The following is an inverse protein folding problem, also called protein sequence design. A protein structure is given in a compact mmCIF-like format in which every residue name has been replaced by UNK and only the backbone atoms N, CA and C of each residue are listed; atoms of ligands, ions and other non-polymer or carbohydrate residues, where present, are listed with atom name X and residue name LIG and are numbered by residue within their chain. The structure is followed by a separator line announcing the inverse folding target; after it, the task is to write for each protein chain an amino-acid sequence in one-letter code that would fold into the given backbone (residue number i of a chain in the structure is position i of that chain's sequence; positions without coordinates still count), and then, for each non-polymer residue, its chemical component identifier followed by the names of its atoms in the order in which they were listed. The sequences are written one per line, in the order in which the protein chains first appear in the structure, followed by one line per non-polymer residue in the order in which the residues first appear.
data_IF_457378099258
#
_entry.id   IF_457378099258
#
_cell.length_a   1.000
_cell.length_b   1.000
_cell.length_c   1.000
_cell.angle_alpha   90.00
_cell.angle_beta   90.00
_cell.angle_gamma   90.00
#
_symmetry.space_group_name_H-M   'P 1'
#
loop_
_entity.id
_entity.type
_entity.pdbx_description
1 polymer ?
#
# COMPACT_ATOMS: atom_id res chain seq x y z
N UNK A 1 3.54 -21.63 -9.98
CA UNK A 1 1.95 -20.82 -8.94
C UNK A 1 2.82 -19.51 -8.39
N UNK A 2 4.25 -19.29 -8.14
CA UNK A 2 4.63 -17.90 -7.12
C UNK A 2 4.54 -16.71 -8.36
N UNK A 3 4.77 -16.90 -9.37
CA UNK A 3 4.65 -16.17 -10.62
C UNK A 3 3.60 -15.32 -10.82
N UNK A 4 2.36 -16.08 -10.59
CA UNK A 4 1.60 -15.66 -11.20
C UNK A 4 0.41 -14.33 -10.18
N UNK A 5 1.17 -14.89 -8.79
CA UNK A 5 0.67 -13.71 -8.06
C UNK A 5 1.39 -12.51 -7.79
N UNK A 6 3.13 -12.49 -8.20
CA UNK A 6 3.83 -11.62 -8.64
C UNK A 6 3.06 -10.47 -9.79
N UNK A 7 2.48 -11.01 -10.83
CA UNK A 7 1.98 -10.65 -11.90
C UNK A 7 0.94 -10.15 -12.02
N UNK A 8 0.04 -10.61 -10.69
CA UNK A 8 -1.88 -10.36 -10.48
C UNK A 8 -1.60 -9.14 -9.39
N UNK A 9 -0.20 -8.67 -9.01
CA UNK A 9 -0.10 -7.61 -7.90
C UNK A 9 0.52 -6.39 -9.07
N UNK A 10 1.41 -6.80 -10.07
CA UNK A 10 1.21 -5.83 -10.88
C UNK A 10 0.01 -5.27 -11.93
N UNK A 11 -0.39 -6.27 -12.09
CA UNK A 11 -1.64 -6.06 -12.45
C UNK A 11 -2.79 -5.45 -12.40
N UNK A 12 -3.41 -5.26 -10.81
CA UNK A 12 -3.66 -4.53 -9.80
C UNK A 12 -3.25 -3.36 -10.34
N UNK A 13 -1.70 -3.08 -9.63
CA UNK A 13 -1.04 -1.88 -9.91
C UNK A 13 -1.53 -0.83 -10.96
N UNK A 14 -1.41 -1.73 -12.38
CA UNK A 14 -1.50 -0.92 -13.32
C UNK A 14 -2.86 -0.38 -13.51
N UNK A 15 -3.94 -1.24 -13.07
CA UNK A 15 -5.69 -0.63 -13.15
C UNK A 15 -5.56 0.52 -12.31
N UNK A 16 -5.12 0.87 -11.11
CA UNK A 16 -4.81 1.85 -10.13
C UNK A 16 -4.47 3.18 -10.49
N UNK A 17 -3.26 3.28 -11.89
CA UNK A 17 -2.59 3.85 -12.21
C UNK A 17 -3.62 4.81 -13.48
N UNK A 18 -4.68 3.70 -14.21
CA UNK A 18 -5.32 4.14 -14.88
C UNK A 18 -6.47 5.80 -14.67
N UNK A 19 -6.06 6.68 -14.98
CA UNK A 19 -7.10 7.54 -15.42
C UNK A 19 -7.76 7.93 -16.13
N UNK A 20 -9.01 8.33 -16.19
CA UNK A 20 -9.96 9.02 -17.52
C UNK A 20 -10.00 8.05 -18.29
N UNK A 21 -9.96 6.53 -17.88
CA UNK A 21 -10.18 5.09 -18.78
C UNK A 21 -8.70 5.30 -19.80
N UNK A 22 -7.80 5.65 -19.75
CA UNK A 22 -6.53 5.94 -20.61
C UNK A 22 -5.13 4.45 -20.03
N UNK A 23 -5.95 3.65 -20.10
CA UNK A 23 -4.74 2.45 -20.18
C UNK A 23 -3.26 2.30 -21.13
N UNK A 24 -3.43 2.85 -21.74
CA UNK A 24 -1.95 2.90 -22.48
C UNK A 24 -0.79 4.27 -22.13
N UNK A 25 -1.64 5.19 -21.07
CA UNK A 25 -0.82 6.05 -19.94
C UNK A 25 -0.47 4.96 -19.36
N UNK A 26 -0.89 4.43 -18.47
CA UNK A 26 -0.49 4.14 -17.41
C UNK A 26 0.28 3.05 -17.48
N UNK A 27 0.24 1.90 -18.29
CA UNK A 27 1.37 1.04 -18.69
C UNK A 27 2.79 1.58 -19.53
N UNK A 28 2.34 2.82 -20.09
CA UNK A 28 3.36 3.58 -20.36
C UNK A 28 4.04 4.48 -19.10
N UNK A 29 3.42 4.66 -18.06
CA UNK A 29 4.34 4.91 -16.98
C UNK A 29 5.38 3.65 -16.14
N UNK A 30 4.17 2.42 -15.89
CA UNK A 30 4.82 1.32 -15.50
C UNK A 30 6.24 0.89 -16.37
N UNK A 31 5.74 1.04 -17.43
CA UNK A 31 7.37 0.71 -18.55
C UNK A 31 8.20 1.57 -17.95
N UNK A 32 8.20 2.90 -17.78
CA UNK A 32 9.03 3.48 -17.65
C UNK A 32 9.62 3.58 -15.96
N UNK A 33 8.97 3.40 -15.11
CA UNK A 33 9.24 2.65 -13.56
C UNK A 33 10.16 1.68 -13.94
N UNK A 34 9.51 -0.18 -14.28
CA UNK A 34 10.42 -0.93 -14.30
C UNK A 34 11.69 -0.42 -15.38
N UNK A 35 11.99 -0.11 -16.42
CA UNK A 35 12.92 0.33 -16.74
C UNK A 35 14.04 1.24 -15.90
N UNK A 36 13.17 1.78 -15.11
CA UNK A 36 14.09 2.78 -14.32
C UNK A 36 14.87 2.05 -13.14
N UNK A 37 13.97 1.05 -13.05
CA UNK A 37 14.69 0.14 -11.56
C UNK A 37 15.67 -1.29 -11.96
N UNK A 38 15.35 -1.63 -13.30
CA UNK A 38 16.58 -1.84 -13.96
C UNK A 38 18.00 -1.51 -14.28
N UNK A 39 17.79 -0.21 -14.36
CA UNK A 39 19.23 1.10 -14.86
C UNK A 39 19.34 1.12 -13.36
N UNK A 40 19.07 1.44 -12.61
CA UNK A 40 19.70 1.93 -11.28
C UNK A 40 19.88 0.82 -10.04
N UNK A 41 19.08 -0.53 -10.07
CA UNK A 41 19.26 -1.44 -9.37
C UNK A 41 20.02 -2.63 -9.98
N UNK A 42 20.10 -3.02 -11.39
CA UNK A 42 20.74 -4.06 -11.87
C UNK A 42 19.79 -5.27 -11.42
N UNK A 43 18.64 -5.37 -10.53
CA UNK A 43 17.77 -6.38 -10.53
C UNK A 43 16.94 -6.47 -11.26
N UNK A 44 16.02 -7.83 -11.12
CA UNK A 44 14.83 -8.41 -11.50
C UNK A 44 13.53 -7.04 -11.25
N UNK A 45 13.17 -6.43 -11.87
CA UNK A 45 12.15 -5.31 -11.50
C UNK A 45 10.87 -5.89 -11.22
N UNK A 46 10.90 -6.79 -11.87
CA UNK A 46 8.98 -7.78 -11.12
C UNK A 46 9.61 -7.79 -9.56
N UNK A 47 10.20 -8.36 -9.47
CA UNK A 47 10.46 -8.83 -7.78
C UNK A 47 11.10 -7.51 -6.95
N UNK A 48 11.61 -6.62 -7.22
CA UNK A 48 11.54 -5.54 -6.70
C UNK A 48 10.52 -4.60 -5.92
N UNK A 49 9.73 -4.74 -6.95
CA UNK A 49 8.62 -3.53 -7.03
C UNK A 49 7.41 -4.91 -6.29
N UNK A 50 7.39 -6.03 -6.42
CA UNK A 50 6.08 -7.08 -5.45
C UNK A 50 6.70 -6.83 -4.23
N UNK A 51 8.22 -6.94 -4.01
CA UNK A 51 9.10 -6.56 -2.67
C UNK A 51 8.46 -4.98 -1.69
N UNK A 52 8.59 -4.27 -3.01
CA UNK A 52 8.19 -2.70 -2.27
C UNK A 52 6.31 -3.36 -1.79
N UNK A 53 5.81 -3.02 -2.70
CA UNK A 53 4.05 -2.96 -2.34
C UNK A 53 4.06 -4.29 -1.07
N UNK A 54 4.89 -5.17 -0.89
CA UNK A 54 4.64 -6.68 0.28
C UNK A 54 5.13 -5.39 1.40
N UNK A 55 5.84 -4.59 1.85
CA UNK A 55 6.35 -3.95 2.79
C UNK A 55 5.08 -2.60 3.25
N UNK A 56 4.55 -2.23 2.17
CA UNK A 56 3.28 -1.20 1.99
C UNK A 56 1.98 -2.15 2.55
N UNK A 57 1.56 -3.51 2.43
CA UNK A 57 0.80 -4.31 2.55
C UNK A 57 0.47 -4.29 4.03
N UNK A 58 -0.73 -3.74 4.74
CA UNK A 58 -1.28 -3.68 6.32
C UNK A 58 -1.46 -5.56 6.36
N UNK A 59 -1.65 -5.82 7.15
CA UNK A 59 -2.52 -7.28 7.42
C UNK A 59 -3.05 -6.77 8.22
N UNK A 60 -3.74 -5.73 9.32
CA UNK A 60 -4.73 -5.17 9.70
C UNK A 60 -5.29 -4.06 9.56
N UNK A 61 -6.85 -3.59 9.68
CA UNK A 61 -7.63 -2.64 9.30
C UNK A 61 -8.05 -1.61 10.97
N UNK A 62 -8.45 -0.46 10.88
CA UNK A 62 -9.61 -0.46 12.00
C UNK A 62 -10.71 -0.31 11.60
N UNK A 63 -11.62 -0.63 12.17
CA UNK A 63 -13.12 -0.70 11.81
C UNK A 63 -13.80 0.54 12.96
N UNK A 64 -14.50 1.41 12.21
CA UNK A 64 -15.17 2.19 13.86
C UNK A 64 -16.29 1.15 14.03
N UNK A 65 -16.19 1.29 15.39
CA UNK A 65 -17.61 0.51 16.50
C UNK A 65 -17.83 1.47 17.49
N UNK A 66 -18.95 1.30 17.89
CA UNK A 66 -19.46 1.63 19.25
C UNK A 66 -19.23 1.50 20.40
N UNK A 67 -18.96 1.41 21.26
CA UNK A 67 -19.09 0.58 22.99
C UNK A 67 -19.61 1.40 23.51
N UNK A 68 -20.63 1.03 24.52
CA UNK A 68 -20.80 1.88 25.73
C UNK A 68 -21.12 3.67 25.29
N UNK A 69 -21.40 4.08 23.93
CA UNK A 69 -22.14 5.65 23.89
C UNK A 69 -20.52 6.13 23.37
N UNK A 70 -19.35 5.08 23.23
CA UNK A 70 -18.25 5.71 22.62
C UNK A 70 -17.88 5.54 21.54
N UNK A 71 -17.18 6.15 20.22
CA UNK A 71 -16.66 5.62 19.33
C UNK A 71 -15.08 5.12 19.40
N UNK A 72 -15.26 3.86 18.96
CA UNK A 72 -13.60 3.15 18.82
C UNK A 72 -13.12 2.78 17.77
N UNK A 73 -11.85 2.71 17.63
CA UNK A 73 -11.32 2.13 16.36
C UNK A 73 -10.62 0.40 16.52
N UNK A 74 -12.05 -0.48 16.59
CA UNK A 74 -11.23 -2.21 16.76
C UNK A 74 -10.59 -2.40 15.59
N UNK A 75 -9.26 -3.27 15.73
CA UNK A 75 -8.65 -3.61 14.44
C UNK A 75 -9.17 -5.18 14.25
N UNK A 76 -9.32 -5.59 12.80
CA UNK A 76 -9.75 -5.93 12.17
C UNK A 76 -8.96 -6.53 11.07
N UNK A 77 -8.56 -8.15 10.72
CA UNK A 77 -7.85 -8.99 9.96
C UNK A 77 -8.52 -8.24 8.68
N UNK A 78 -7.41 -8.05 7.42
CA UNK A 78 -8.00 -7.44 6.30
C UNK A 78 -7.79 -8.59 5.19
N UNK A 79 -8.74 -8.96 4.49
CA UNK A 79 -8.74 -9.75 3.55
C UNK A 79 -7.52 -9.27 2.14
N UNK A 80 -6.95 -10.64 1.83
CA UNK A 80 -5.75 -10.59 1.17
C UNK A 80 -5.53 -9.80 -0.03
N UNK A 81 -7.15 -9.77 -1.46
CA UNK A 81 -7.26 -8.72 -2.20
C UNK A 81 -7.26 -7.12 -1.63
N UNK A 82 -8.17 -7.06 -0.29
CA UNK A 82 -8.31 -6.01 -0.09
C UNK A 82 -7.07 -5.29 0.50
N UNK A 83 -6.01 -5.89 1.73
CA UNK A 83 -4.47 -5.74 1.77
C UNK A 83 -3.98 -5.32 0.32
N UNK A 84 -3.67 -5.73 -0.69
CA UNK A 84 -2.59 -5.75 -1.59
C UNK A 84 -3.68 -4.30 -2.34
N UNK A 85 -4.80 -4.00 -2.21
CA UNK A 85 -5.30 -2.77 -2.84
C UNK A 85 -4.64 -1.65 -1.88
N UNK A 86 -4.69 -1.96 -0.77
CA UNK A 86 -3.91 -0.65 0.30
C UNK A 86 -2.89 -0.30 -0.41
N UNK A 87 -2.13 -1.44 0.01
CA UNK A 87 -0.48 -1.23 -0.21
C UNK A 87 -0.21 -0.64 -1.58
N UNK A 88 -1.02 -0.90 -3.14
CA UNK A 88 -1.12 -0.12 -4.35
C UNK A 88 -0.96 0.88 -4.00
N UNK A 89 -2.66 1.68 -3.10
CA UNK A 89 -2.88 2.98 -3.23
C UNK A 89 -2.21 3.85 -2.40
N UNK A 90 -1.67 2.91 -1.17
CA UNK A 90 -0.51 3.89 -0.38
C UNK A 90 0.71 4.46 -1.74
N UNK A 91 1.23 3.22 -2.18
CA UNK A 91 2.50 3.41 -3.03
C UNK A 91 1.57 4.88 -4.04
N UNK A 92 1.11 4.20 -4.41
CA UNK A 92 0.45 5.79 -5.83
C UNK A 92 0.58 6.78 -4.86
N UNK A 93 -0.44 7.30 -3.95
CA UNK A 93 -0.54 8.12 -3.01
C UNK A 93 0.40 8.69 -2.76
N UNK A 94 1.78 7.83 -2.11
CA UNK A 94 3.08 8.24 -1.74
C UNK A 94 3.75 9.01 -3.14
N UNK A 95 3.85 8.40 -3.88
CA UNK A 95 4.51 8.92 -5.19
C UNK A 95 4.06 10.33 -5.82
N UNK A 96 2.24 10.80 -5.31
CA UNK A 96 1.82 11.97 -5.71
C UNK A 96 2.12 13.16 -4.96
N UNK A 97 1.68 12.80 -3.64
CA UNK A 97 2.39 13.76 -2.36
C UNK A 97 3.68 14.02 -1.70
N UNK A 98 4.71 13.08 -2.56
CA UNK A 98 5.77 13.19 -1.74
C UNK A 98 6.62 15.09 -2.38
N UNK A 99 7.01 15.15 -1.24
CA UNK A 99 7.75 16.99 -1.02
C UNK A 99 8.60 16.84 -2.40
N UNK A 100 9.77 16.07 -1.93
CA UNK A 100 11.06 15.74 -3.02
C UNK A 100 10.73 15.69 -4.75
N UNK A 101 9.42 15.32 -5.23
CA UNK A 101 8.68 15.65 -5.88
C UNK A 101 7.79 16.98 -6.29
N UNK A 102 8.49 18.44 -5.45
CA UNK A 102 7.59 19.76 -6.45
C UNK A 102 8.61 20.03 -7.10
N UNK A 103 9.34 19.70 -7.80
CA UNK A 103 9.87 20.21 -8.91
C UNK A 103 10.02 18.88 -10.17
N UNK A 104 9.34 19.44 -11.41
CA UNK A 104 9.60 18.68 -12.55
C UNK A 104 9.79 17.40 -13.01
N UNK A 105 10.00 16.43 -12.04
CA UNK A 105 10.00 15.22 -11.94
C UNK A 105 8.91 14.19 -12.76
N UNK A 106 9.12 13.28 -13.14
CA UNK A 106 7.55 12.29 -14.29
C UNK A 106 7.10 11.26 -12.88
N UNK A 107 5.96 11.17 -12.90
CA UNK A 107 5.23 10.07 -12.47
C UNK A 107 5.82 8.93 -11.93
N UNK A 108 6.93 8.53 -13.32
CA UNK A 108 7.77 7.32 -13.16
C UNK A 108 9.40 7.17 -12.29
N UNK A 109 9.74 8.28 -12.49
CA UNK A 109 10.63 8.98 -11.05
C UNK A 109 10.21 8.69 -9.89
N UNK A 110 9.20 9.09 -9.91
CA UNK A 110 8.50 9.38 -8.11
C UNK A 110 8.28 8.03 -7.91
N UNK A 111 7.42 7.18 -8.56
CA UNK A 111 7.16 5.83 -7.78
C UNK A 111 8.40 5.12 -7.97
N UNK A 112 9.61 5.29 -8.49
CA UNK A 112 11.23 4.79 -8.33
C UNK A 112 11.47 4.91 -7.05
N UNK A 113 11.64 6.09 -6.91
CA UNK A 113 11.82 6.34 -5.38
C UNK A 113 11.06 6.35 -3.87
N UNK A 114 9.93 5.86 -4.19
CA UNK A 114 9.11 5.52 -3.83
C UNK A 114 9.05 3.87 -2.82
N UNK A 115 9.68 3.26 -4.34
CA UNK A 115 9.83 1.46 -4.32
C UNK A 115 11.22 1.28 -3.66
N UNK A 116 12.34 2.43 -4.07
CA UNK A 116 13.53 2.10 -2.86
C UNK A 116 13.30 2.73 -1.78
N UNK A 117 12.44 3.72 -0.88
CA UNK A 117 12.47 3.85 0.40
C UNK A 117 11.23 3.64 0.61
N UNK A 118 10.46 2.11 0.96
CA UNK A 118 9.46 1.19 1.44
C UNK A 118 9.20 1.75 3.44
N UNK A 119 10.51 2.52 3.84
CA UNK A 119 10.55 2.39 5.33
C UNK A 119 9.89 3.86 5.82
N UNK A 120 10.48 5.17 4.98
CA UNK A 120 10.65 6.50 5.39
C UNK A 120 8.92 6.61 5.85
N UNK A 121 8.05 5.85 5.17
CA UNK A 121 6.73 6.41 4.34
C UNK A 121 5.92 7.23 6.09
N UNK A 122 5.75 8.72 5.14
CA UNK A 122 4.61 9.12 6.50
C UNK A 122 3.63 8.78 6.45
N UNK A 123 2.95 7.22 5.42
CA UNK A 123 1.73 6.38 5.57
C UNK A 123 2.01 5.81 6.63
N UNK A 124 3.20 5.21 6.86
CA UNK A 124 3.41 4.18 8.43
C UNK A 124 2.79 5.45 10.03
N UNK A 125 2.75 6.44 9.77
CA UNK A 125 2.42 7.61 10.58
C UNK A 125 0.74 7.31 10.45
N UNK A 126 0.37 6.80 9.52
CA UNK A 126 -1.34 6.69 9.36
C UNK A 126 -1.60 5.22 9.78
N UNK A 127 -1.11 4.02 9.92
CA UNK A 127 -0.87 3.34 10.87
C UNK A 127 -1.53 3.60 12.05
N UNK A 128 -2.62 3.19 12.39
CA UNK A 128 -3.55 3.84 13.81
C UNK A 128 -2.34 2.79 14.83
N UNK A 129 -1.00 3.97 15.63
CA UNK A 129 -0.64 3.44 16.35
C UNK A 129 -1.64 2.81 17.75
N UNK A 130 -2.22 1.85 17.60
CA UNK A 130 -3.16 1.19 18.49
C UNK A 130 -2.51 1.09 19.46
N UNK A 131 -2.41 2.20 20.35
CA UNK A 131 -1.89 2.11 21.83
C UNK A 131 -3.14 0.94 22.53
N UNK A 132 -2.93 -0.82 22.24
CA UNK A 132 -4.04 -1.71 22.97
C UNK A 132 -3.76 -1.44 24.27
N UNK A 133 -4.54 -0.51 24.91
CA UNK A 133 -5.41 -0.85 26.24
C UNK A 133 -6.76 -2.35 25.86
N UNK A 134 -5.44 -3.73 26.64
CA UNK A 134 -6.17 -4.81 27.00
C UNK A 134 -7.82 -4.89 27.18
N UNK A 135 -8.64 -4.20 26.67
CA UNK A 135 -9.98 -4.94 26.87
C UNK A 135 -10.06 -6.07 27.51
N UNK A 136 -9.67 -6.53 28.66
CA UNK A 136 -10.11 -7.97 28.81
C UNK A 136 -11.53 -8.07 28.90
N UNK A 137 -11.94 -9.38 28.35
CA UNK A 137 -13.39 -9.73 28.05
C UNK A 137 -13.40 -10.61 29.54
N UNK A 138 -13.06 -10.10 30.52
CA UNK A 138 -13.30 -10.78 31.64
C UNK A 138 -15.40 -10.95 32.10
N UNK A 139 -15.52 -9.90 31.37
CA UNK A 139 -17.36 -9.77 31.62
C UNK A 139 -18.47 -10.41 30.75
N UNK A 140 -18.45 -10.41 29.94
CA UNK A 140 -19.02 -10.79 28.59
C UNK A 140 -20.15 -12.04 28.82
N UNK A 141 -19.33 -13.30 29.61
CA UNK A 141 -19.79 -14.94 30.22
C UNK A 141 -20.19 -14.65 31.56
N UNK A 142 -21.12 -13.65 31.69
CA UNK A 142 -22.02 -13.93 33.06
C UNK A 142 -23.21 -13.37 32.75
N UNK A 143 -24.39 -13.89 32.30
CA UNK A 143 -25.53 -13.54 31.96
C UNK A 143 -26.12 -15.37 31.63
N UNK A 144 -26.21 -15.68 32.31
CA UNK A 144 -27.56 -17.04 32.33
C UNK A 144 -28.46 -16.36 32.15
#
# INVERSE_FOLDING_TARGET
MIYNIKLKSILKFTNLLVKKGKKSRAALILLKTLFLIKKKTKKNPINFMYSAIKALTPGVSTRKTVVAGRLYHLPCAISNNKSLYFGCNWLQQSAITSKEGSKSLSLSEKLYLECFKPNDIKTTKKKPRLKFKKFTNKKINKKN
#
